data_IF_979466487595
#
_entry.id   IF_979466487595
#
_cell.length_a   1.000
_cell.length_b   1.000
_cell.length_c   1.000
_cell.angle_alpha   90.00
_cell.angle_beta   90.00
_cell.angle_gamma   90.00
#
_symmetry.space_group_name_H-M   'P 1'
#
loop_
_entity.id
_entity.type
_entity.pdbx_description
1 polymer ?
#
# COMPACT_ATOMS: atom_id res chain seq x y z
N UNK A 1 -4.48 -26.32 2.38
CA UNK A 1 -6.21 -26.17 2.28
C UNK A 1 -6.86 -27.17 2.63
N UNK A 2 -6.75 -28.31 2.33
CA UNK A 2 -7.81 -29.41 2.78
C UNK A 2 -7.65 -29.99 3.71
N UNK A 3 -7.16 -30.01 4.57
CA UNK A 3 -7.80 -29.47 6.19
C UNK A 3 -8.55 -28.94 6.45
N UNK A 4 -8.29 -27.47 6.71
CA UNK A 4 -9.27 -26.45 6.74
C UNK A 4 -10.95 -26.21 5.89
N UNK A 5 -10.82 -26.87 4.63
CA UNK A 5 -12.10 -27.20 4.27
C UNK A 5 -13.29 -28.65 4.74
N UNK A 6 -12.02 -28.96 5.73
CA UNK A 6 -13.03 -30.33 6.37
C UNK A 6 -13.51 -30.40 7.90
N UNK A 7 -12.53 -28.88 8.28
CA UNK A 7 -12.96 -28.46 9.82
C UNK A 7 -14.10 -26.85 9.52
N UNK A 8 -14.30 -26.24 8.67
CA UNK A 8 -14.81 -25.05 8.27
C UNK A 8 -15.27 -24.89 6.80
N UNK A 9 -16.55 -24.79 6.71
CA UNK A 9 -17.62 -24.19 5.59
C UNK A 9 -16.91 -23.75 4.67
N UNK A 10 -17.12 -23.31 3.28
CA UNK A 10 -16.51 -22.13 2.98
C UNK A 10 -17.35 -21.09 2.31
N UNK A 11 -18.36 -21.12 2.88
CA UNK A 11 -19.59 -19.92 3.74
C UNK A 11 -18.71 -19.36 4.85
N UNK A 12 -18.17 -20.15 5.79
CA UNK A 12 -17.46 -19.97 6.96
C UNK A 12 -16.39 -18.92 6.80
N UNK A 13 -15.64 -19.99 5.56
CA UNK A 13 -14.02 -19.01 5.14
C UNK A 13 -14.15 -17.45 4.77
N UNK A 14 -15.36 -17.78 3.52
CA UNK A 14 -15.55 -16.71 3.31
C UNK A 14 -15.84 -15.14 3.87
N UNK A 15 -16.89 -15.42 4.97
CA UNK A 15 -17.19 -14.71 6.19
C UNK A 15 -15.85 -14.53 6.66
N UNK A 16 -14.69 -15.05 7.00
CA UNK A 16 -13.77 -14.39 7.71
C UNK A 16 -12.77 -13.74 6.72
N UNK A 17 -12.22 -14.15 5.52
CA UNK A 17 -11.81 -13.37 4.30
C UNK A 17 -12.87 -12.00 4.66
N UNK A 18 -13.69 -12.03 4.18
CA UNK A 18 -14.69 -9.97 4.41
C UNK A 18 -14.54 -9.60 5.82
N UNK A 19 -14.43 -10.36 7.02
CA UNK A 19 -14.08 -9.59 8.29
C UNK A 19 -12.60 -8.98 8.32
N UNK A 20 -11.33 -10.39 7.94
CA UNK A 20 -10.15 -9.67 8.12
C UNK A 20 -10.11 -8.15 6.56
N UNK A 21 -10.83 -8.56 5.43
CA UNK A 21 -10.74 -6.83 4.82
C UNK A 21 -11.63 -5.80 5.95
N UNK A 22 -12.58 -6.12 6.25
CA UNK A 22 -13.53 -4.72 7.22
C UNK A 22 -12.66 -4.36 8.13
N UNK A 23 -12.10 -5.64 9.21
CA UNK A 23 -11.34 -4.75 10.38
C UNK A 23 -9.78 -5.24 9.45
N UNK A 24 -8.99 -3.88 10.14
CA UNK A 24 -7.53 -3.76 10.35
C UNK A 24 -7.22 -4.50 11.62
N UNK A 25 -6.53 -5.80 11.69
CA UNK A 25 -5.74 -6.38 12.25
C UNK A 25 -4.46 -7.19 11.26
N UNK A 26 -3.97 -7.82 12.49
CA UNK A 26 -2.69 -8.34 12.07
C UNK A 26 -1.55 -7.26 12.07
N UNK A 27 -0.14 -8.02 11.61
CA UNK A 27 1.02 -7.16 11.49
C UNK A 27 1.70 -5.93 10.47
N UNK A 28 0.64 -5.93 9.32
CA UNK A 28 0.62 -4.42 8.63
C UNK A 28 0.22 -3.39 9.92
N UNK A 29 -0.86 -3.68 10.12
CA UNK A 29 -1.30 -2.35 10.98
C UNK A 29 -0.32 -2.11 12.38
N UNK A 30 0.12 -3.42 12.85
CA UNK A 30 1.17 -3.29 14.08
C UNK A 30 2.54 -2.35 13.47
N UNK A 31 2.87 -2.57 11.95
CA UNK A 31 4.39 -1.87 11.53
C UNK A 31 3.39 -0.69 11.43
N UNK A 32 2.52 -0.35 10.96
CA UNK A 32 1.72 0.96 10.71
C UNK A 32 1.60 1.84 12.15
N UNK A 33 1.27 1.03 13.34
CA UNK A 33 0.89 1.81 14.53
C UNK A 33 2.34 1.84 15.14
N UNK A 34 3.80 1.27 14.94
CA UNK A 34 4.79 1.61 14.90
C UNK A 34 5.92 2.50 14.52
N UNK A 35 5.41 2.61 13.22
CA UNK A 35 5.84 3.23 12.08
C UNK A 35 5.46 5.03 12.39
N UNK A 36 4.28 5.55 12.97
CA UNK A 36 3.47 6.51 13.65
C UNK A 36 4.50 6.47 14.70
N UNK A 37 4.86 5.62 15.75
CA UNK A 37 5.34 6.36 16.83
C UNK A 37 7.27 6.46 16.60
N UNK A 38 7.27 6.04 15.94
CA UNK A 38 8.96 5.94 15.33
C UNK A 38 9.07 7.22 14.71
N UNK A 39 8.26 7.79 13.58
CA UNK A 39 8.02 8.75 13.11
C UNK A 39 8.36 9.94 14.04
N UNK A 40 7.05 10.01 15.07
CA UNK A 40 7.27 11.00 16.03
C UNK A 40 8.33 11.04 17.14
N UNK A 41 8.73 9.77 17.25
CA UNK A 41 9.76 9.72 18.33
C UNK A 41 11.40 10.49 17.43
N UNK A 42 11.51 10.26 16.19
CA UNK A 42 12.48 10.88 15.20
C UNK A 42 12.68 12.40 15.09
N UNK A 43 10.94 12.40 14.53
CA UNK A 43 11.01 13.89 14.30
C UNK A 43 11.01 15.15 15.67
N UNK A 44 10.78 14.39 16.67
CA UNK A 44 10.76 15.52 17.96
C UNK A 44 12.45 14.98 18.64
N UNK A 45 13.28 14.72 18.01
CA UNK A 45 14.50 14.68 18.44
C UNK A 45 15.54 15.25 17.06
N UNK A 46 15.03 15.42 16.05
CA UNK A 46 16.02 15.83 14.57
C UNK A 46 15.97 17.70 14.81
N UNK A 47 16.97 17.66 14.57
CA UNK A 47 17.73 18.94 14.11
C UNK A 47 16.75 19.24 12.83
N UNK A 48 15.89 20.62 12.49
CA UNK A 48 15.23 20.80 11.74
C UNK A 48 15.46 21.79 10.39
N UNK A 49 16.94 22.53 11.19
CA UNK A 49 17.43 23.09 10.08
C UNK A 49 18.40 22.21 9.49
N UNK A 50 18.83 20.66 9.45
CA UNK A 50 19.40 20.16 8.69
C UNK A 50 19.10 18.77 8.39
N UNK A 51 18.00 18.36 9.12
CA UNK A 51 17.34 16.92 8.72
C UNK A 51 16.09 16.91 8.34
N UNK A 52 15.55 16.58 7.18
CA UNK A 52 13.59 16.23 7.10
C UNK A 52 12.87 15.76 7.79
N UNK A 53 11.74 15.91 8.01
CA UNK A 53 10.94 15.11 8.69
C UNK A 53 10.83 13.65 8.04
N UNK A 54 10.74 12.51 8.92
CA UNK A 54 10.20 11.45 8.47
C UNK A 54 8.58 11.33 8.84
N UNK A 55 8.39 10.82 7.59
CA UNK A 55 7.09 9.77 7.30
C UNK A 55 6.43 8.64 8.35
N UNK A 56 5.60 8.32 8.74
CA UNK A 56 5.65 6.93 9.12
C UNK A 56 5.74 5.66 8.72
N UNK A 57 5.36 5.78 7.06
CA UNK A 57 6.03 4.86 5.90
C UNK A 57 7.68 4.72 5.90
N UNK A 58 8.28 5.47 6.03
CA UNK A 58 9.74 5.52 6.18
C UNK A 58 10.52 4.46 7.18
N UNK A 59 9.71 4.17 8.02
CA UNK A 59 10.01 3.00 9.28
C UNK A 59 9.10 1.94 9.17
N UNK A 60 8.50 1.50 7.89
CA UNK A 60 7.61 0.58 7.81
C UNK A 60 8.49 -0.69 6.62
N UNK A 61 8.65 -1.88 6.98
CA UNK A 61 9.10 -2.68 5.88
C UNK A 61 8.50 -2.83 4.88
N UNK A 62 9.13 -2.61 3.73
CA UNK A 62 8.21 -3.24 2.31
C UNK A 62 9.10 -4.76 1.90
N UNK A 63 8.61 -5.74 2.83
CA UNK A 63 8.67 -6.97 1.69
C UNK A 63 8.81 -7.15 0.09
N UNK A 64 7.87 -6.52 -0.29
CA UNK A 64 7.64 -6.28 -2.12
C UNK A 64 7.75 -4.96 -2.21
N UNK A 65 9.36 -4.37 -2.44
CA UNK A 65 9.27 -2.78 -3.14
C UNK A 65 9.06 -3.83 -4.94
N UNK A 66 7.98 -3.14 -5.57
CA UNK A 66 8.09 -2.96 -6.99
C UNK A 66 9.43 -2.69 -7.75
N UNK A 67 9.77 -2.93 -8.26
CA UNK A 67 11.19 -2.57 -8.89
C UNK A 67 10.93 -0.78 -9.56
N UNK A 68 12.06 0.01 -9.22
CA UNK A 68 11.49 1.27 -9.75
C UNK A 68 11.37 1.24 -10.89
N UNK A 69 10.29 1.69 -11.45
CA UNK A 69 10.06 1.49 -13.13
C UNK A 69 10.96 2.47 -13.27
N UNK A 70 11.75 2.09 -14.76
CA UNK A 70 12.72 3.07 -15.44
C UNK A 70 11.96 4.52 -15.76
N UNK A 71 12.76 5.47 -15.84
CA UNK A 71 12.62 6.75 -16.36
C UNK A 71 11.72 6.22 -17.33
N UNK A 72 12.17 5.74 -18.36
CA UNK A 72 11.44 5.35 -20.03
C UNK A 72 10.21 4.81 -19.69
N UNK A 73 9.94 3.61 -18.69
CA UNK A 73 8.68 3.06 -18.84
C UNK A 73 7.95 4.18 -17.70
N UNK A 74 8.10 5.21 -17.04
CA UNK A 74 7.27 5.99 -16.55
C UNK A 74 6.64 7.00 -17.24
N UNK A 75 7.50 7.50 -18.72
CA UNK A 75 7.13 8.70 -19.80
C UNK A 75 6.30 7.58 -20.25
N UNK A 76 6.53 6.59 -21.17
CA UNK A 76 5.50 5.90 -21.49
C UNK A 76 4.47 5.72 -21.26
N UNK A 77 3.76 4.75 -19.80
CA UNK A 77 2.73 5.01 -19.44
C UNK A 77 2.12 6.03 -19.29
N UNK A 78 2.62 7.21 -18.86
CA UNK A 78 2.09 8.45 -18.95
C UNK A 78 1.16 9.06 -20.20
N UNK A 79 2.40 8.73 -21.21
CA UNK A 79 1.94 8.72 -22.96
C UNK A 79 0.70 8.01 -22.85
N UNK A 80 0.67 6.78 -22.76
CA UNK A 80 -0.51 5.60 -22.89
C UNK A 80 -1.68 6.30 -22.43
N UNK A 81 -1.68 6.96 -20.94
CA UNK A 81 -2.86 6.92 -20.18
C UNK A 81 -3.30 8.30 -20.87
N UNK A 82 -2.59 9.61 -21.31
CA UNK A 82 -2.52 10.64 -22.21
C UNK A 82 -3.47 10.36 -22.92
N UNK A 83 -3.50 9.45 -23.98
CA UNK A 83 -3.81 8.95 -25.52
C UNK A 83 -5.11 8.03 -25.39
N UNK A 84 -5.17 7.24 -24.05
CA UNK A 84 -6.33 6.50 -23.81
C UNK A 84 -7.34 7.99 -23.09
N UNK A 85 -6.98 8.70 -22.67
CA UNK A 85 -7.93 9.70 -21.91
C UNK A 85 -8.79 10.50 -23.29
N UNK A 86 -7.43 11.13 -24.22
CA UNK A 86 -7.80 11.58 -25.79
C UNK A 86 -8.92 10.29 -26.83
N UNK A 87 -8.75 9.45 -26.68
CA UNK A 87 -9.55 8.49 -27.38
C UNK A 87 -10.94 8.58 -26.68
N UNK A 88 -11.01 8.01 -25.31
CA UNK A 88 -12.17 8.10 -24.58
C UNK A 88 -12.75 9.75 -24.65
N UNK A 89 -12.42 10.40 -24.63
CA UNK A 89 -13.15 12.55 -24.69
C UNK A 89 -13.74 12.30 -26.40
N UNK A 90 -13.06 12.05 -27.31
CA UNK A 90 -13.37 11.74 -28.75
C UNK A 90 -14.80 10.49 -28.83
N UNK A 91 -15.16 9.77 -28.06
CA UNK A 91 -16.21 8.88 -28.25
C UNK A 91 -17.46 9.61 -27.80
N UNK A 92 -17.48 10.99 -26.97
CA UNK A 92 -18.83 11.60 -26.65
C UNK A 92 -19.86 12.76 -27.86
N UNK A 93 -19.48 12.43 -28.67
CA UNK A 93 -20.13 13.41 -29.99
C UNK A 93 -20.69 12.67 -30.50
#
# INVERSE_FOLDING_TARGET
MAQLQREMSSREFSEWMAYAGLEPFGEERADLRMGILAALTFNINRDPERTDEAKPEDFIPRFERPEPMSKEDAVAAIDAAFTAYAMMSKGKQ
#
